data_IF_179631698824
#
_entry.id   IF_179631698824
#
_cell.length_a   1.000
_cell.length_b   1.000
_cell.length_c   1.000
_cell.angle_alpha   90.00
_cell.angle_beta   90.00
_cell.angle_gamma   90.00
#
_symmetry.space_group_name_H-M   'P 1'
#
loop_
_entity.id
_entity.type
_entity.pdbx_description
1 polymer ?
#
# COMPACT_ATOMS: atom_id res chain seq x y z
N UNK A 1 -11.35 -45.94 63.14
CA UNK A 1 -12.12 -45.61 61.54
C UNK A 1 -10.69 -45.13 60.48
N UNK A 2 -10.93 -45.59 59.94
CA UNK A 2 -10.31 -45.01 58.40
C UNK A 2 -10.78 -44.68 57.57
N UNK A 3 -10.97 -43.09 57.42
CA UNK A 3 -11.66 -42.39 56.46
C UNK A 3 -10.76 -42.67 54.69
N UNK A 4 -12.04 -42.72 54.07
CA UNK A 4 -11.41 -42.91 52.81
C UNK A 4 -11.33 -41.89 51.60
N UNK A 5 -10.31 -40.63 51.78
CA UNK A 5 -10.50 -40.33 50.63
C UNK A 5 -10.62 -40.87 49.40
N UNK A 6 -11.43 -39.72 48.35
CA UNK A 6 -11.84 -40.09 47.43
C UNK A 6 -11.35 -39.35 46.39
N UNK A 7 -10.42 -40.03 45.45
CA UNK A 7 -10.22 -38.77 44.29
C UNK A 7 -10.67 -38.73 43.89
N UNK A 8 -11.50 -37.48 42.85
CA UNK A 8 -12.31 -37.49 41.85
C UNK A 8 -11.20 -37.35 40.73
N UNK A 9 -11.39 -37.81 39.83
CA UNK A 9 -10.72 -38.03 38.44
C UNK A 9 -11.14 -36.90 37.16
N UNK A 10 -10.40 -36.02 37.30
CA UNK A 10 -10.67 -35.04 36.21
C UNK A 10 -10.69 -35.22 35.01
N UNK A 11 -11.71 -35.75 34.46
CA UNK A 11 -12.01 -36.04 32.33
C UNK A 11 -11.72 -34.97 32.03
N UNK A 12 -10.33 -35.12 31.67
CA UNK A 12 -9.95 -33.38 30.55
C UNK A 12 -10.83 -34.08 29.35
N UNK A 13 -11.65 -32.96 29.03
CA UNK A 13 -12.33 -33.31 27.54
C UNK A 13 -11.24 -32.95 26.53
N UNK A 14 -11.55 -33.61 25.41
CA UNK A 14 -10.68 -33.45 23.98
C UNK A 14 -10.72 -32.28 23.43
N UNK A 15 -9.54 -31.65 23.51
CA UNK A 15 -9.75 -30.06 23.04
C UNK A 15 -9.57 -30.37 21.55
N UNK A 16 -9.98 -29.05 21.35
CA UNK A 16 -10.87 -29.09 19.09
C UNK A 16 -9.57 -29.62 18.37
N UNK A 17 -9.92 -30.23 17.67
CA UNK A 17 -8.99 -31.42 17.07
C UNK A 17 -8.40 -30.23 15.98
N UNK A 18 -7.33 -30.36 15.79
CA UNK A 18 -6.65 -29.26 14.87
C UNK A 18 -6.84 -29.90 13.50
N UNK A 19 -7.48 -29.01 12.58
CA UNK A 19 -7.69 -29.55 11.75
C UNK A 19 -6.60 -29.81 10.52
N UNK A 20 -6.37 -30.87 9.82
CA UNK A 20 -5.22 -31.38 8.92
C UNK A 20 -4.81 -30.31 8.04
N UNK A 21 -3.39 -29.88 8.34
CA UNK A 21 -2.99 -28.99 7.35
C UNK A 21 -2.64 -29.53 5.94
N UNK A 22 -3.52 -28.82 5.50
CA UNK A 22 -3.99 -29.03 4.34
C UNK A 22 -2.29 -29.09 3.24
N UNK A 23 -2.11 -30.18 2.74
CA UNK A 23 -0.62 -30.80 2.04
C UNK A 23 -0.18 -29.86 1.25
N UNK A 24 0.84 -29.28 1.73
CA UNK A 24 1.85 -28.80 0.72
C UNK A 24 1.17 -29.18 -1.09
N UNK A 25 0.65 -28.93 -1.40
CA UNK A 25 1.01 -28.45 -3.19
C UNK A 25 2.79 -27.93 -3.08
N UNK A 26 3.52 -28.24 -3.63
CA UNK A 26 4.72 -27.30 -3.61
C UNK A 26 4.84 -26.09 -4.53
N UNK A 27 4.36 -25.03 -3.75
CA UNK A 27 4.21 -23.62 -4.37
C UNK A 27 5.54 -22.87 -4.93
N UNK A 28 5.54 -22.51 -6.40
CA UNK A 28 6.54 -22.47 -6.57
C UNK A 28 6.79 -20.87 -6.49
N UNK A 29 8.76 -20.75 -5.83
CA UNK A 29 9.09 -19.75 -5.31
C UNK A 29 7.83 -18.40 -5.44
N UNK A 30 7.42 -17.80 -4.37
CA UNK A 30 7.15 -16.70 -4.57
C UNK A 30 7.13 -15.34 -5.79
N UNK A 31 7.04 -14.87 -5.89
CA UNK A 31 7.51 -13.76 -7.08
C UNK A 31 7.00 -12.46 -6.99
N UNK A 32 7.43 -11.78 -7.20
CA UNK A 32 7.34 -9.78 -7.20
C UNK A 32 7.48 -9.57 -8.19
N UNK A 33 6.94 -8.77 -9.13
CA UNK A 33 7.19 -7.65 -10.23
C UNK A 33 6.71 -6.40 -9.66
N UNK A 34 8.44 -5.67 -10.25
CA UNK A 34 7.83 -4.35 -9.91
C UNK A 34 8.21 -3.82 -11.39
N UNK A 35 7.30 -3.06 -11.47
CA UNK A 35 6.95 -2.42 -12.96
C UNK A 35 7.57 -0.48 -12.76
N UNK A 36 8.52 0.03 -13.37
CA UNK A 36 9.33 1.33 -12.75
C UNK A 36 10.38 1.14 -12.42
N UNK A 37 11.79 0.97 -12.42
CA UNK A 37 13.08 0.99 -12.21
C UNK A 37 13.48 2.19 -11.29
N UNK A 38 12.62 3.28 -11.20
CA UNK A 38 13.00 4.09 -11.01
C UNK A 38 13.08 4.51 -9.34
N UNK A 39 13.38 5.72 -8.50
CA UNK A 39 14.00 5.62 -7.15
C UNK A 39 12.49 4.59 -5.96
N UNK A 40 11.22 4.87 -6.69
CA UNK A 40 10.41 4.19 -5.52
C UNK A 40 10.32 2.95 -5.68
N UNK A 41 10.72 2.60 -7.34
CA UNK A 41 10.28 1.42 -7.84
C UNK A 41 11.41 0.20 -7.30
N UNK A 42 13.02 0.90 -7.45
CA UNK A 42 13.89 0.33 -7.00
C UNK A 42 13.48 0.28 -5.23
N UNK A 43 13.64 1.15 -4.50
CA UNK A 43 13.38 1.27 -2.93
C UNK A 43 12.38 0.01 -2.57
N UNK A 44 11.30 -0.62 -3.20
CA UNK A 44 10.39 -1.43 -3.05
C UNK A 44 11.14 -2.52 -3.24
N UNK A 45 11.83 -2.72 -4.20
CA UNK A 45 12.33 -3.71 -4.74
C UNK A 45 14.06 -4.12 -3.54
N UNK A 46 14.22 -3.33 -3.59
CA UNK A 46 15.48 -3.42 -2.16
C UNK A 46 14.91 -3.77 -0.83
N UNK A 47 13.80 -3.31 -0.41
CA UNK A 47 12.81 -3.28 0.60
C UNK A 47 12.30 -5.01 0.75
N UNK A 48 11.74 -5.45 -0.20
CA UNK A 48 11.44 -6.38 -0.49
C UNK A 48 12.50 -7.91 -0.57
N UNK A 49 14.30 -7.28 -1.36
CA UNK A 49 14.86 -8.28 -1.07
C UNK A 49 15.60 -8.62 0.27
N UNK A 50 15.54 -7.29 0.97
CA UNK A 50 15.98 -7.28 3.00
C UNK A 50 15.48 -8.21 3.63
N UNK A 51 13.98 -8.37 3.22
CA UNK A 51 12.96 -9.07 3.72
C UNK A 51 12.61 -10.66 3.33
N UNK A 52 13.46 -11.15 1.95
CA UNK A 52 13.62 -12.48 1.37
C UNK A 52 12.52 -12.85 1.37
N UNK A 53 11.60 -12.04 0.13
CA UNK A 53 9.72 -11.96 0.84
C UNK A 53 10.12 -13.44 -1.24
N UNK A 54 10.96 -13.69 -1.92
CA UNK A 54 11.08 -14.38 -3.19
C UNK A 54 11.95 -13.93 -3.99
N UNK A 55 11.37 -14.13 -5.44
CA UNK A 55 12.62 -13.81 -6.55
C UNK A 55 11.36 -12.35 -6.88
N UNK A 56 11.78 -11.22 -7.24
CA UNK A 56 12.12 -10.16 -7.37
C UNK A 56 12.20 -9.76 -9.01
N UNK A 57 11.27 -9.41 -9.82
CA UNK A 57 11.45 -9.34 -11.37
C UNK A 57 11.24 -7.53 -11.70
N UNK A 58 12.59 -7.04 -11.61
CA UNK A 58 12.33 -5.50 -12.06
C UNK A 58 12.23 -5.51 -13.48
N UNK A 59 10.52 -4.46 -13.51
CA UNK A 59 10.77 -4.19 -14.93
C UNK A 59 10.59 -2.74 -15.56
N UNK A 60 11.55 -2.54 -16.92
CA UNK A 60 11.72 -1.08 -17.12
C UNK A 60 11.88 -0.99 -18.28
N UNK A 61 11.54 0.17 -19.37
CA UNK A 61 11.31 0.34 -20.50
C UNK A 61 12.88 0.25 -20.67
N UNK A 62 13.18 0.89 -20.28
CA UNK A 62 15.05 1.14 -19.83
C UNK A 62 15.94 -0.16 -19.46
N UNK A 63 15.27 -1.17 -19.79
CA UNK A 63 16.39 -2.54 -20.09
C UNK A 63 17.79 -2.46 -19.39
N UNK A 64 18.49 -2.03 -19.63
CA UNK A 64 20.12 -1.67 -19.07
C UNK A 64 19.82 -0.81 -17.74
N UNK A 65 18.56 0.07 -17.59
CA UNK A 65 18.88 0.28 -16.04
C UNK A 65 18.37 0.04 -14.99
N UNK A 66 17.29 -1.28 -15.52
CA UNK A 66 16.74 -2.23 -14.47
C UNK A 66 17.49 -2.91 -14.14
N UNK A 67 18.93 -3.83 -14.97
CA UNK A 67 19.47 -4.59 -15.35
C UNK A 67 20.69 -4.28 -13.95
N UNK A 68 20.72 -2.84 -14.75
CA UNK A 68 21.88 -2.60 -13.49
C UNK A 68 21.67 -2.06 -11.87
N UNK A 69 20.81 -1.63 -11.64
CA UNK A 69 19.90 -1.78 -10.34
C UNK A 69 19.70 -3.02 -9.66
N UNK A 70 19.08 -4.03 -10.35
CA UNK A 70 18.75 -5.46 -10.16
C UNK A 70 20.38 -6.21 -9.35
N UNK A 71 21.14 -5.89 -10.42
CA UNK A 71 23.02 -6.17 -10.18
C UNK A 71 23.51 -5.53 -8.53
N UNK A 72 23.34 -4.32 -8.48
CA UNK A 72 23.90 -3.84 -7.78
C UNK A 72 23.22 -3.99 -6.45
N UNK A 73 21.51 -4.21 -6.50
CA UNK A 73 21.37 -4.90 -5.12
C UNK A 73 21.41 -5.82 -4.69
N UNK A 74 21.66 -6.89 -5.71
CA UNK A 74 22.00 -8.72 -5.91
C UNK A 74 23.57 -8.53 -5.16
N UNK A 75 24.39 -7.36 -5.04
CA UNK A 75 25.63 -7.22 -4.66
C UNK A 75 25.53 -6.95 -3.24
N UNK A 76 24.30 -6.09 -3.06
CA UNK A 76 24.41 -5.65 -1.86
C UNK A 76 23.75 -7.30 -0.51
N UNK A 77 23.48 -8.24 -1.62
CA UNK A 77 23.17 -9.65 -0.28
C UNK A 77 23.96 -10.14 0.42
N UNK A 78 24.90 -10.11 0.43
CA UNK A 78 25.94 -10.53 1.39
C UNK A 78 26.28 -9.79 2.44
N UNK A 79 25.93 -8.62 2.15
CA UNK A 79 26.63 -7.45 2.89
C UNK A 79 25.38 -7.27 3.96
N UNK A 80 24.55 -7.53 3.56
CA UNK A 80 23.06 -7.07 4.38
C UNK A 80 21.86 -8.27 4.58
N UNK A 81 23.05 -9.49 4.65
CA UNK A 81 22.31 -11.12 4.72
C UNK A 81 20.87 -11.24 4.15
N UNK A 82 21.02 -11.01 2.67
CA UNK A 82 19.93 -11.58 2.43
C UNK A 82 20.27 -12.31 0.77
N UNK A 83 19.22 -13.43 0.94
CA UNK A 83 19.49 -13.98 -0.78
C UNK A 83 18.29 -13.95 -1.58
N UNK A 84 17.80 -12.48 -1.66
CA UNK A 84 17.04 -12.46 -2.61
C UNK A 84 17.56 -12.84 -4.44
N UNK A 85 16.58 -13.46 -4.71
CA UNK A 85 16.82 -13.44 -6.72
C UNK A 85 15.91 -12.02 -6.99
N UNK A 86 16.85 -11.50 -7.52
CA UNK A 86 16.64 -10.09 -8.36
C UNK A 86 17.00 -10.10 -9.90
N UNK A 87 15.98 -9.58 -10.67
CA UNK A 87 16.40 -9.54 -12.06
C UNK A 87 15.77 -8.24 -12.73
N UNK A 88 16.54 -7.99 -13.49
CA UNK A 88 15.72 -6.16 -14.37
C UNK A 88 15.58 -7.07 -15.68
N UNK A 89 14.27 -6.71 -16.33
CA UNK A 89 14.19 -7.03 -17.54
C UNK A 89 13.34 -5.27 -18.52
N UNK A 90 13.46 -5.60 -19.55
CA UNK A 90 12.26 -4.93 -20.52
C UNK A 90 11.33 -5.91 -21.04
N UNK A 91 11.11 -7.24 -20.63
CA UNK A 91 10.22 -7.91 -21.56
C UNK A 91 8.76 -8.72 -20.34
N UNK A 92 7.61 -8.17 -20.84
CA UNK A 92 6.35 -8.92 -19.85
C UNK A 92 6.11 -9.91 -19.80
N UNK A 93 6.72 -10.84 -20.71
CA UNK A 93 6.97 -12.47 -20.47
C UNK A 93 7.55 -12.90 -19.12
N UNK A 94 9.13 -12.10 -18.57
CA UNK A 94 9.02 -12.39 -17.44
C UNK A 94 8.54 -12.24 -16.29
N UNK A 95 7.37 -11.69 -15.90
CA UNK A 95 6.75 -11.28 -15.15
C UNK A 95 5.57 -12.43 -14.52
N UNK A 96 5.70 -13.59 -15.82
CA UNK A 96 4.79 -14.40 -15.69
C UNK A 96 4.79 -15.27 -14.31
N UNK A 97 3.65 -15.71 -13.72
CA UNK A 97 3.41 -15.88 -12.66
C UNK A 97 4.16 -15.35 -11.44
N UNK A 98 3.92 -13.75 -11.76
CA UNK A 98 4.05 -13.06 -9.96
C UNK A 98 2.84 -13.08 -9.56
N UNK A 99 2.74 -13.37 -8.09
CA UNK A 99 1.84 -13.45 -7.06
C UNK A 99 1.40 -11.57 -6.95
N UNK A 100 2.42 -10.93 -7.09
CA UNK A 100 2.20 -9.59 -6.68
C UNK A 100 2.98 -8.92 -8.19
N UNK A 101 1.98 -7.92 -8.62
CA UNK A 101 2.72 -6.77 -9.56
C UNK A 101 2.56 -5.19 -8.74
N UNK A 102 3.60 -4.68 -8.56
CA UNK A 102 3.72 -3.04 -7.74
C UNK A 102 4.10 -2.53 -9.23
N UNK A 103 3.42 -1.26 -9.27
CA UNK A 103 3.28 -0.59 -10.60
C UNK A 103 3.67 0.74 -9.91
N UNK A 104 5.07 1.06 -10.16
CA UNK A 104 5.34 2.27 -10.13
C UNK A 104 6.20 3.11 -11.18
N UNK A 105 5.75 2.62 -12.40
CA UNK A 105 5.35 3.62 -13.50
C UNK A 105 5.26 4.62 -13.71
N UNK A 106 5.11 5.51 -14.37
CA UNK A 106 4.81 6.83 -14.17
C UNK A 106 5.19 8.28 -14.79
N UNK A 107 4.78 9.04 -15.27
CA UNK A 107 5.34 10.65 -15.32
C UNK A 107 5.14 11.20 -14.43
N UNK A 108 6.86 11.79 -13.99
CA UNK A 108 7.03 12.59 -12.64
C UNK A 108 6.00 13.98 -13.11
N UNK A 109 5.70 15.10 -12.53
CA UNK A 109 5.15 16.30 -12.62
C UNK A 109 6.04 16.90 -13.07
N UNK A 110 5.91 17.81 -13.65
CA UNK A 110 6.88 18.98 -14.47
C UNK A 110 6.62 20.70 -14.00
N UNK A 111 6.96 21.34 -13.47
CA UNK A 111 6.96 22.80 -13.94
C UNK A 111 6.18 23.01 -15.14
N UNK A 112 5.20 23.46 -15.15
CA UNK A 112 3.87 24.24 -15.90
C UNK A 112 3.33 23.00 -16.56
N UNK A 113 3.20 21.88 -16.38
CA UNK A 113 2.09 20.68 -16.45
C UNK A 113 0.91 20.80 -15.77
N UNK A 114 0.01 21.13 -16.47
CA UNK A 114 -1.51 20.93 -15.61
C UNK A 114 -1.92 19.70 -15.06
N UNK A 115 -3.08 19.38 -13.96
CA UNK A 115 -3.36 18.25 -13.57
C UNK A 115 -3.51 17.26 -14.95
N UNK A 116 -4.26 17.72 -15.68
CA UNK A 116 -5.45 16.91 -16.92
C UNK A 116 -4.00 16.12 -17.84
N UNK A 117 -2.52 17.41 -17.88
CA UNK A 117 -1.64 16.52 -18.55
C UNK A 117 -0.78 15.39 -18.53
N UNK A 118 -0.91 15.85 -16.95
CA UNK A 118 -0.11 14.72 -15.93
C UNK A 118 -1.19 13.41 -15.83
N UNK A 119 -2.78 13.39 -15.61
CA UNK A 119 -4.10 12.65 -15.61
C UNK A 119 -3.76 11.82 -16.95
N UNK A 120 -3.76 12.59 -18.38
CA UNK A 120 -3.64 11.94 -19.53
C UNK A 120 -2.24 11.22 -19.57
N UNK A 121 -1.20 11.54 -19.42
CA UNK A 121 0.28 10.85 -19.64
C UNK A 121 0.24 9.47 -19.05
N UNK A 122 -0.30 9.99 -17.70
CA UNK A 122 -0.28 8.52 -16.65
C UNK A 122 -1.35 7.20 -17.35
N UNK A 123 -2.40 7.73 -17.82
CA UNK A 123 -3.47 7.19 -17.89
C UNK A 123 -3.20 6.27 -19.26
N UNK A 124 -1.97 6.81 -20.33
CA UNK A 124 -1.62 5.68 -21.17
C UNK A 124 -0.84 5.34 -20.78
N UNK A 125 0.21 5.70 -20.56
CA UNK A 125 1.16 4.72 -19.70
C UNK A 125 0.45 3.46 -18.59
N UNK A 126 -0.27 3.89 -17.95
CA UNK A 126 -1.09 2.64 -17.18
C UNK A 126 -2.04 1.73 -18.10
N UNK A 127 -2.81 2.14 -18.55
CA UNK A 127 -3.03 1.18 -20.29
C UNK A 127 -2.26 -0.05 -20.87
N UNK A 128 -0.38 0.64 -21.11
CA UNK A 128 0.31 -0.21 -21.61
C UNK A 128 0.65 -1.21 -20.63
N UNK A 129 0.91 -0.41 -19.89
CA UNK A 129 1.10 -1.45 -18.06
C UNK A 129 -0.07 -2.59 -17.99
N UNK A 130 -1.08 -2.08 -18.08
CA UNK A 130 -1.94 -2.92 -17.51
C UNK A 130 -2.24 -4.32 -18.12
N UNK A 131 -2.21 -3.90 -19.73
CA UNK A 131 -2.55 -4.62 -20.48
C UNK A 131 -1.08 -5.37 -20.65
N UNK A 132 -0.12 -5.36 -20.29
CA UNK A 132 1.16 -6.17 -19.99
C UNK A 132 1.20 -7.09 -19.06
N UNK A 133 -0.03 -6.31 -17.79
CA UNK A 133 0.26 -7.14 -16.64
C UNK A 133 -1.03 -8.50 -16.88
N UNK A 134 -2.33 -8.24 -17.70
CA UNK A 134 -3.40 -8.76 -17.73
C UNK A 134 -2.72 -10.15 -18.71
N UNK A 135 -2.00 -9.82 -19.33
CA UNK A 135 -1.42 -10.82 -19.93
C UNK A 135 -0.86 -11.81 -20.32
N UNK A 136 -0.31 -11.32 -19.01
CA UNK A 136 1.08 -12.31 -18.70
C UNK A 136 1.30 -12.42 -17.04
N UNK A 137 0.16 -11.99 -16.05
CA UNK A 137 0.26 -12.30 -14.95
C UNK A 137 -1.14 -11.79 -14.46
N UNK A 138 -1.92 -13.15 -14.86
CA UNK A 138 -3.65 -12.40 -15.04
C UNK A 138 -3.81 -12.72 -13.52
N UNK A 139 -3.13 -13.60 -12.60
CA UNK A 139 -3.87 -14.08 -11.36
C UNK A 139 -2.72 -13.12 -9.92
N UNK A 140 -2.19 -12.18 -10.57
CA UNK A 140 -1.53 -11.21 -9.56
C UNK A 140 -2.64 -10.45 -8.74
N UNK A 141 -2.28 -9.86 -7.86
CA UNK A 141 -2.91 -8.69 -7.28
C UNK A 141 -1.24 -7.63 -7.43
N UNK A 142 -2.57 -6.27 -8.13
CA UNK A 142 -2.16 -4.98 -7.98
C UNK A 142 -1.89 -4.29 -7.42
N UNK A 143 -0.40 -4.05 -6.73
CA UNK A 143 -0.23 -2.62 -5.65
C UNK A 143 0.15 -1.23 -6.70
N UNK A 144 -1.15 -0.73 -6.85
CA UNK A 144 -0.75 0.86 -7.42
C UNK A 144 0.21 2.27 -6.73
N UNK A 145 1.29 2.75 -7.46
CA UNK A 145 2.03 3.71 -6.36
C UNK A 145 1.64 5.13 -7.58
N UNK A 146 1.33 4.92 -9.16
CA UNK A 146 1.30 5.85 -9.43
C UNK A 146 0.50 7.24 -9.41
N UNK A 147 1.26 8.24 -9.30
CA UNK A 147 -0.06 9.39 -9.11
C UNK A 147 -0.59 10.02 -10.42
N UNK A 148 -1.98 10.51 -10.44
CA UNK A 148 -2.21 10.63 -8.72
C UNK A 148 -3.05 9.63 -8.59
N UNK A 149 -2.92 8.98 -7.14
CA UNK A 149 -2.85 7.31 -7.43
C UNK A 149 -4.44 7.04 -7.26
N UNK A 150 -5.46 7.89 -6.92
CA UNK A 150 -6.56 6.92 -6.73
C UNK A 150 -7.41 6.88 -7.95
N UNK A 151 -6.71 8.10 -9.32
CA UNK A 151 -7.28 7.85 -10.30
C UNK A 151 -6.68 6.73 -10.95
N UNK A 152 -5.88 6.91 -10.86
CA UNK A 152 -4.63 5.63 -11.86
C UNK A 152 -5.14 3.98 -11.32
N UNK A 153 -5.59 4.15 -10.09
CA UNK A 153 -5.45 2.90 -9.21
C UNK A 153 -6.98 2.60 -9.78
N UNK A 154 -8.36 3.33 -10.14
CA UNK A 154 -9.14 2.89 -10.90
C UNK A 154 -8.96 2.63 -12.46
N UNK A 155 -8.23 3.70 -13.32
CA UNK A 155 -8.02 3.19 -14.14
C UNK A 155 -7.10 1.84 -14.77
N UNK A 156 -6.39 1.53 -13.72
CA UNK A 156 -5.98 0.02 -13.83
C UNK A 156 -7.05 -0.86 -13.75
N UNK A 157 -7.71 -0.80 -13.18
CA UNK A 157 -8.80 -1.90 -12.56
C UNK A 157 -9.52 -1.97 -14.01
N UNK A 158 -10.50 -0.66 -14.51
CA UNK A 158 -10.98 -1.04 -16.11
C UNK A 158 -10.25 -1.19 -17.02
N UNK A 159 -9.02 -1.04 -17.14
CA UNK A 159 -7.92 -1.71 -18.06
C UNK A 159 -7.57 -3.15 -18.37
N UNK A 160 -7.19 -3.71 -16.86
CA UNK A 160 -7.48 -4.76 -16.89
C UNK A 160 -7.91 -6.00 -16.76
N UNK A 161 -9.42 -5.36 -16.51
CA UNK A 161 -10.71 -6.39 -16.00
C UNK A 161 -10.27 -7.03 -14.23
N UNK A 162 -9.62 -6.63 -13.99
CA UNK A 162 -9.15 -7.52 -12.55
C UNK A 162 -10.67 -7.46 -11.82
N UNK A 163 -10.96 -8.65 -10.78
CA UNK A 163 -11.75 -8.21 -9.72
C UNK A 163 -11.24 -7.20 -9.05
N UNK A 164 -12.07 -6.36 -8.57
CA UNK A 164 -11.69 -4.88 -7.46
C UNK A 164 -10.79 -5.19 -6.62
N UNK A 165 -10.86 -6.21 -5.75
CA UNK A 165 -10.40 -6.69 -4.60
C UNK A 165 -9.09 -7.05 -5.35
N UNK A 166 -8.28 -6.97 -6.21
CA UNK A 166 -6.74 -7.56 -6.88
C UNK A 166 -6.61 -6.34 -7.37
N UNK A 167 -7.18 -5.05 -6.94
CA UNK A 167 -6.23 -4.01 -7.52
C UNK A 167 -6.17 -3.16 -6.17
N UNK A 168 -5.16 -2.57 -5.69
CA UNK A 168 -5.13 -1.38 -4.37
C UNK A 168 -4.23 -0.64 -4.59
N UNK A 169 -4.52 1.05 -4.30
CA UNK A 169 -3.94 1.63 -4.02
C UNK A 169 -2.92 2.11 -2.96
N UNK A 170 -1.49 2.56 -2.70
CA UNK A 170 -0.45 2.85 -1.98
C UNK A 170 -1.20 4.23 -1.50
N UNK A 171 -1.67 4.49 -0.61
CA UNK A 171 -2.24 5.54 -0.18
C UNK A 171 -2.18 5.94 1.83
N UNK A 172 -3.11 5.72 1.67
CA UNK A 172 -3.46 6.10 3.78
C UNK A 172 -2.18 5.22 4.30
N UNK A 173 -1.95 3.55 4.01
CA UNK A 173 -0.35 3.74 4.44
C UNK A 173 0.92 4.50 4.84
N UNK A 174 1.29 5.62 3.35
CA UNK A 174 2.12 6.40 3.49
C UNK A 174 1.85 7.56 3.84
N UNK A 175 0.45 7.89 3.81
CA UNK A 175 0.30 9.34 4.90
C UNK A 175 0.27 9.20 6.06
N UNK A 176 -0.31 8.15 6.79
CA UNK A 176 -0.60 7.80 8.46
C UNK A 176 1.20 7.45 8.96
N UNK A 177 2.10 7.24 8.20
CA UNK A 177 3.34 6.93 8.03
C UNK A 177 4.19 8.95 8.80
N UNK A 178 3.53 9.21 7.44
CA UNK A 178 4.15 10.75 7.76
C UNK A 178 3.28 11.06 8.87
N UNK A 179 2.39 10.80 9.09
CA UNK A 179 1.64 11.71 10.47
C UNK A 179 2.29 10.79 11.55
N UNK A 180 2.29 9.43 11.48
CA UNK A 180 2.98 8.79 12.67
C UNK A 180 4.70 9.34 13.16
N UNK A 181 5.25 10.14 12.12
CA UNK A 181 6.43 10.79 12.00
C UNK A 181 6.31 11.79 12.60
N UNK A 182 5.20 13.06 12.56
CA UNK A 182 5.22 13.85 13.06
C UNK A 182 5.32 14.17 14.18
N UNK A 183 3.67 12.71 15.09
CA UNK A 183 3.76 12.94 16.14
C UNK A 183 4.57 12.56 17.02
N UNK A 184 5.43 11.68 17.07
CA UNK A 184 6.78 11.42 17.34
C UNK A 184 7.49 12.32 17.78
N UNK A 185 7.85 12.79 16.44
CA UNK A 185 8.82 14.19 16.15
C UNK A 185 8.55 15.19 17.93
N UNK A 186 6.99 15.52 17.80
CA UNK A 186 6.43 16.69 18.41
C UNK A 186 6.47 15.95 20.00
N UNK A 187 5.91 14.85 20.30
CA UNK A 187 6.01 14.12 21.57
C UNK A 187 7.34 13.45 22.45
N UNK A 188 8.21 13.57 21.10
CA UNK A 188 9.57 12.96 22.06
C UNK A 188 9.95 11.41 21.61
N UNK A 189 9.05 10.39 21.59
CA UNK A 189 8.56 9.35 21.42
C UNK A 189 9.39 8.24 20.13
N UNK A 190 9.21 7.04 20.36
CA UNK A 190 9.37 6.14 18.45
C UNK A 190 8.39 6.23 17.90
N UNK A 191 8.82 6.56 16.76
CA UNK A 191 7.73 6.01 15.51
C UNK A 191 7.07 4.46 16.00
N UNK A 192 7.51 3.61 16.59
CA UNK A 192 7.05 2.32 16.99
C UNK A 192 6.02 2.53 17.56
N UNK A 193 5.86 3.33 18.51
CA UNK A 193 4.88 3.85 19.86
C UNK A 193 3.36 4.30 19.30
N UNK A 194 3.83 5.05 17.43
CA UNK A 194 2.30 5.89 17.18
C UNK A 194 1.59 4.76 15.83
N UNK A 195 0.75 5.09 16.19
CA UNK A 195 -0.26 3.98 15.17
C UNK A 195 -1.34 5.34 14.42
N UNK A 196 -1.03 5.94 13.60
CA UNK A 196 -1.96 7.03 13.11
C UNK A 196 -2.79 6.27 11.49
N UNK A 197 -3.83 7.00 11.55
CA UNK A 197 -4.85 6.73 10.58
C UNK A 197 -5.32 7.81 9.83
N UNK A 198 -5.22 7.78 8.34
CA UNK A 198 -5.45 8.40 7.41
C UNK A 198 -6.00 8.09 6.28
N UNK A 199 -7.35 8.18 5.98
CA UNK A 199 -8.03 8.51 5.30
C UNK A 199 -8.29 8.94 3.81
N UNK A 200 -9.35 8.77 3.51
CA UNK A 200 -9.77 9.77 2.13
C UNK A 200 -8.51 9.13 0.51
N UNK A 201 -8.63 10.92 -0.33
CA UNK A 201 -7.78 10.48 -1.36
C UNK A 201 -5.94 10.80 -1.06
N UNK A 202 -5.41 10.57 -1.96
CA UNK A 202 -4.24 10.82 -1.56
C UNK A 202 -3.65 12.21 -2.11
N UNK A 203 -2.89 12.70 -1.26
CA UNK A 203 -3.13 14.37 -1.91
C UNK A 203 -4.21 15.32 -0.59
N UNK A 204 -3.98 16.12 -1.63
CA UNK A 204 -4.56 17.68 -0.33
C UNK A 204 -5.67 17.62 -0.07
N UNK A 205 -6.87 16.35 -0.52
CA UNK A 205 -8.00 15.93 0.22
C UNK A 205 -8.08 14.67 1.02
N UNK A 206 -6.82 14.61 1.55
CA UNK A 206 -6.86 13.02 2.53
C UNK A 206 -7.50 13.96 4.22
N UNK A 207 -7.80 12.92 4.63
CA UNK A 207 -8.94 12.91 5.66
C UNK A 207 -7.85 12.23 6.89
N UNK A 208 -7.33 13.42 7.33
CA UNK A 208 -6.44 12.41 9.08
C UNK A 208 -7.79 12.22 10.23
N UNK A 209 -7.26 11.53 10.92
CA UNK A 209 -8.53 10.96 11.98
C UNK A 209 -7.58 10.95 13.07
N UNK A 210 -7.39 11.89 13.85
CA UNK A 210 -6.73 12.26 15.50
C UNK A 210 -7.19 11.16 16.53
N UNK A 211 -9.06 10.90 16.80
CA UNK A 211 -9.87 9.99 17.41
C UNK A 211 -9.08 8.71 17.35
N UNK A 212 -8.59 8.11 16.32
CA UNK A 212 -8.24 6.90 15.73
C UNK A 212 -6.97 6.42 15.72
N UNK A 213 -5.87 8.00 16.03
CA UNK A 213 -4.72 7.68 15.82
C UNK A 213 -4.24 7.68 17.59
N UNK A 214 -3.08 6.97 18.06
CA UNK A 214 -2.81 6.72 19.34
C UNK A 214 -1.14 6.18 18.93
N UNK A 215 -0.87 6.78 20.79
CA UNK A 215 0.71 6.67 20.87
C UNK A 215 0.03 5.96 21.90
N UNK A 216 0.78 4.19 22.08
CA UNK A 216 0.59 3.15 22.60
C UNK A 216 -0.38 2.97 23.36
N UNK A 217 -1.66 2.91 22.26
CA UNK A 217 -3.27 2.65 22.49
C UNK A 217 -3.85 3.69 23.34
N UNK A 218 -2.82 5.20 23.31
CA UNK A 218 -3.89 6.43 24.08
C UNK A 218 -4.01 7.25 23.25
N UNK A 219 -4.83 7.86 22.47
CA UNK A 219 -5.65 8.62 21.88
C UNK A 219 -4.76 9.97 21.67
N UNK A 220 -4.16 10.48 21.17
CA UNK A 220 -3.43 11.87 20.67
C UNK A 220 -4.41 13.04 20.94
N UNK A 221 -5.59 12.59 20.97
CA UNK A 221 -6.93 14.01 21.24
C UNK A 221 -6.09 14.08 23.03
N UNK A 222 -6.01 12.85 23.81
CA UNK A 222 -6.02 13.11 25.22
C UNK A 222 -4.19 13.53 25.30
N UNK A 223 -3.51 13.86 25.06
CA UNK A 223 -2.08 13.86 24.68
C UNK A 223 -1.73 14.99 24.42
N UNK A 224 -2.33 15.50 23.36
CA UNK A 224 -1.87 17.22 22.81
C UNK A 224 -3.18 17.76 22.64
N UNK A 225 -2.82 19.52 22.51
CA UNK A 225 -4.07 20.36 22.27
C UNK A 225 -4.18 20.36 20.83
N UNK A 226 -5.44 20.96 20.83
CA UNK A 226 -5.70 21.05 19.51
C UNK A 226 -5.26 21.46 18.23
N UNK A 227 -4.58 22.64 18.87
CA UNK A 227 -3.66 23.55 17.60
C UNK A 227 -2.70 22.42 17.41
N UNK A 228 -1.78 21.67 18.62
CA UNK A 228 -0.75 21.18 17.85
C UNK A 228 -1.59 20.02 16.89
N UNK A 229 -2.75 19.59 16.88
CA UNK A 229 -2.85 18.55 16.59
C UNK A 229 -3.16 18.54 14.54
N UNK A 230 -3.88 19.89 14.82
CA UNK A 230 -4.19 20.46 13.28
C UNK A 230 -3.08 20.73 12.76
N UNK A 231 -2.32 21.63 14.21
CA UNK A 231 -0.79 22.12 12.89
C UNK A 231 0.05 20.63 12.31
N UNK A 232 -0.23 19.46 13.28
CA UNK A 232 0.33 18.02 12.56
C UNK A 232 -1.02 17.42 11.33
N UNK A 233 -2.04 17.49 11.30
CA UNK A 233 -2.56 17.27 10.47
C UNK A 233 -2.65 18.23 9.07
N UNK A 234 -2.46 19.77 9.36
CA UNK A 234 -1.74 19.90 8.25
C UNK A 234 -0.58 19.55 7.36
N UNK A 235 0.71 19.57 8.43
CA UNK A 235 1.58 19.27 7.64
C UNK A 235 1.94 17.80 7.29
N UNK A 236 1.24 16.71 8.05
CA UNK A 236 0.76 15.62 6.84
C UNK A 236 0.12 16.03 5.51
N UNK A 237 -0.77 16.15 5.43
CA UNK A 237 -1.44 16.74 4.21
C UNK A 237 -0.58 17.44 3.15
N UNK A 238 0.60 18.00 3.86
CA UNK A 238 1.71 18.95 3.23
C UNK A 238 3.11 18.17 2.74
N UNK A 239 3.19 17.00 3.32
CA UNK A 239 4.52 16.61 3.77
C UNK A 239 5.22 15.84 2.65
N UNK A 240 4.23 15.32 1.42
CA UNK A 240 4.65 15.43 0.00
C UNK A 240 5.85 16.56 -0.71
N UNK A 241 4.63 17.63 -0.72
CA UNK A 241 5.18 18.85 -0.80
C UNK A 241 6.74 19.24 -0.22
N UNK A 242 6.77 19.11 1.18
CA UNK A 242 7.63 19.79 2.01
C UNK A 242 8.88 19.00 1.28
N UNK A 243 9.07 17.70 0.90
CA UNK A 243 10.38 17.11 0.75
C UNK A 243 10.33 17.37 -0.36
N UNK A 244 9.37 18.00 -1.32
CA UNK A 244 9.98 18.10 -2.96
C UNK A 244 10.63 19.17 -3.01
N UNK A 245 10.03 20.11 -2.15
CA UNK A 245 11.01 21.55 -1.71
C UNK A 245 12.18 21.78 -1.06
N UNK A 246 12.49 20.65 0.09
CA UNK A 246 13.59 20.77 0.34
C UNK A 246 14.65 20.07 -0.82
N UNK A 247 14.33 18.91 -1.41
CA UNK A 247 15.16 18.20 -2.74
C UNK A 247 15.43 18.72 -3.87
N UNK A 248 14.72 20.01 -4.05
CA UNK A 248 14.85 20.78 -5.21
C UNK A 248 14.45 20.05 -6.31
N UNK A 249 14.69 18.77 -6.69
CA UNK A 249 14.79 17.79 -7.85
C UNK A 249 14.33 16.86 -7.03
N UNK A 250 13.17 16.06 -7.81
CA UNK A 250 12.52 14.74 -7.43
C UNK A 250 11.61 14.97 -6.19
N UNK A 251 11.55 13.65 -5.62
CA UNK A 251 9.81 13.86 -5.07
C UNK A 251 10.55 12.54 -3.83
N UNK A 252 9.72 11.96 -3.07
CA UNK A 252 9.62 11.16 -1.89
C UNK A 252 10.05 9.70 -2.91
N UNK A 253 10.82 8.95 -2.66
CA UNK A 253 11.06 7.79 -3.30
C UNK A 253 10.93 6.53 -1.65
N UNK A 254 11.89 7.07 -0.70
CA UNK A 254 12.09 6.04 0.16
C UNK A 254 10.54 5.43 1.08
N UNK A 255 10.47 6.04 2.02
CA UNK A 255 9.16 5.78 2.39
C UNK A 255 7.92 5.33 1.55
N UNK A 256 7.38 6.03 0.45
CA UNK A 256 6.55 5.32 -0.45
C UNK A 256 6.54 3.72 -1.45
N UNK A 257 8.28 4.07 -1.70
CA UNK A 257 9.04 2.39 -2.05
C UNK A 257 9.00 1.49 -1.04
N UNK A 258 8.63 1.90 0.26
CA UNK A 258 8.55 1.29 1.67
C UNK A 258 7.51 0.91 2.01
N UNK A 259 6.34 1.55 2.07
CA UNK A 259 4.95 1.55 2.11
C UNK A 259 4.66 0.20 1.20
N UNK A 260 4.82 0.15 -0.24
CA UNK A 260 4.28 -0.45 -1.05
C UNK A 260 4.93 -1.84 -0.78
N UNK A 261 6.33 -1.89 -0.68
CA UNK A 261 6.86 -3.47 0.21
C UNK A 261 6.48 -4.22 0.73
N UNK A 262 5.65 -2.91 1.91
CA UNK A 262 4.76 -3.93 2.98
C UNK A 262 3.57 -4.41 2.48
N UNK A 263 3.09 -3.14 1.59
CA UNK A 263 1.79 -4.29 1.10
C UNK A 263 1.73 -4.93 0.45
N UNK A 264 3.49 -5.40 -0.26
CA UNK A 264 3.40 -6.77 -1.11
C UNK A 264 3.30 -7.37 -0.31
N UNK A 265 4.49 -7.33 0.66
CA UNK A 265 4.52 -8.34 1.69
C UNK A 265 3.76 -9.01 2.44
N UNK A 266 2.49 -8.26 2.67
CA UNK A 266 1.40 -8.67 3.43
C UNK A 266 0.64 -9.23 2.63
N UNK A 267 0.61 -9.03 1.75
CA UNK A 267 -0.67 -10.33 0.25
C UNK A 267 0.69 -11.46 -0.17
N UNK A 268 1.55 -11.25 -0.27
CA UNK A 268 2.84 -12.76 -0.41
C UNK A 268 2.63 -13.73 0.74
N UNK A 269 2.81 -13.05 1.91
CA UNK A 269 2.71 -14.28 3.46
C UNK A 269 1.44 -14.34 4.07
N UNK A 270 0.28 -13.47 3.34
CA UNK A 270 -1.04 -13.60 3.33
C UNK A 270 -1.16 -13.48 5.04
N UNK A 271 -0.32 -11.86 5.56
CA UNK A 271 -0.55 -11.70 6.74
C UNK A 271 -1.77 -11.03 7.40
N UNK A 272 -2.46 -10.57 6.63
CA UNK A 272 -4.03 -10.20 6.99
C UNK A 272 -3.72 -8.21 7.65
N UNK A 273 -2.97 -8.16 7.37
CA UNK A 273 -2.76 -6.74 8.26
C UNK A 273 -3.38 -5.61 7.82
N UNK A 274 -4.40 -5.18 8.71
CA UNK A 274 -4.84 -3.60 8.79
C UNK A 274 -4.40 -2.69 8.46
N UNK A 275 -4.50 -2.27 6.91
CA UNK A 275 -3.49 -0.71 6.33
C UNK A 275 -4.43 -0.44 5.85
N UNK A 276 -4.49 1.21 5.93
CA UNK A 276 -5.49 2.41 5.29
C UNK A 276 -4.84 2.16 3.46
N UNK A 277 -5.55 1.95 2.51
CA UNK A 277 -5.39 1.43 1.28
C UNK A 277 -6.41 2.42 0.28
N UNK A 278 -5.99 2.84 -1.11
CA UNK A 278 -6.97 3.17 -1.78
C UNK A 278 -7.78 1.60 -2.50
N UNK A 279 -9.07 1.75 -2.10
CA UNK A 279 -9.71 0.22 -2.70
C UNK A 279 -10.74 0.84 -3.11
N UNK A 280 -11.59 0.49 -3.88
CA UNK A 280 -12.85 0.17 -4.26
C UNK A 280 -14.38 0.24 -3.33
N UNK A 281 -14.95 1.14 -3.44
CA UNK A 281 -15.77 1.02 -2.50
C UNK A 281 -17.52 0.46 -3.05
N UNK A 282 -18.12 -0.01 -2.53
CA UNK A 282 -19.45 -0.50 -3.39
C UNK A 282 -20.96 -0.47 -2.11
N UNK A 283 -20.58 1.11 -1.13
CA UNK A 283 -21.68 1.24 0.22
C UNK A 283 -21.02 1.82 1.40
N UNK A 284 -19.73 1.62 1.44
CA UNK A 284 -19.26 1.77 2.36
C UNK A 284 -19.21 3.44 2.31
N UNK A 285 -18.98 4.10 3.72
CA UNK A 285 -19.78 5.19 4.31
C UNK A 285 -20.50 6.18 3.03
N UNK A 286 -21.27 5.42 2.36
CA UNK A 286 -22.66 5.79 1.48
C UNK A 286 -21.76 6.12 -0.14
N UNK A 287 -20.02 5.87 0.07
CA UNK A 287 -19.48 5.96 -1.41
C UNK A 287 -20.01 4.39 -2.49
N UNK A 288 -19.60 4.67 -3.38
CA UNK A 288 -19.51 3.61 -4.65
C UNK A 288 -18.98 4.06 -6.04
N UNK A 289 -18.44 3.21 -6.55
CA UNK A 289 -17.84 3.36 -7.67
C UNK A 289 -16.96 4.16 -7.65
N UNK A 290 -15.94 3.55 -6.63
CA UNK A 290 -14.69 4.75 -6.32
C UNK A 290 -13.23 3.89 -5.55
N UNK A 291 -12.48 3.99 -5.60
CA UNK A 291 -11.17 3.81 -5.23
C UNK A 291 -10.57 5.36 -4.56
N UNK A 292 -10.59 4.47 -3.27
CA UNK A 292 -10.23 5.80 -1.97
C UNK A 292 -9.82 5.14 -1.01
N UNK A 293 -9.00 5.95 -0.26
CA UNK A 293 -8.62 5.78 1.23
C UNK A 293 -9.16 5.10 2.47
N UNK A 294 -9.40 3.98 2.81
CA UNK A 294 -9.89 3.50 3.64
C UNK A 294 -9.40 2.18 4.21
N UNK A 295 -9.27 1.97 5.52
CA UNK A 295 -9.00 0.79 6.12
C UNK A 295 -9.40 -0.53 5.71
N UNK A 296 -8.19 -1.52 5.23
CA UNK A 296 -8.46 -2.74 4.82
C UNK A 296 -8.00 -3.90 5.14
N UNK A 297 -8.24 -4.75 5.43
CA UNK A 297 -7.42 -5.99 5.46
C UNK A 297 -7.22 -6.36 4.18
N UNK A 298 -5.80 -6.48 4.40
CA UNK A 298 -4.62 -6.89 2.91
C UNK A 298 -3.61 -8.35 3.37
N UNK A 299 -4.77 -9.21 2.57
CA UNK A 299 -4.46 -10.47 2.50
C UNK A 299 -3.80 -11.25 0.94
N UNK A 300 -3.62 -12.51 0.77
CA UNK A 300 -3.14 -12.98 -0.13
C UNK A 300 -4.24 -12.53 -1.49
N UNK A 301 -5.81 -12.74 -1.41
CA UNK A 301 -6.50 -12.08 -2.52
C UNK A 301 -6.31 -10.60 -2.64
N UNK A 302 -5.70 -10.07 -2.20
CA UNK A 302 -5.49 -8.60 -2.28
C UNK A 302 -6.60 -8.20 -0.97
N UNK A 303 -7.68 -7.09 -1.15
CA UNK A 303 -8.75 -6.44 -0.33
C UNK A 303 -9.44 -7.27 0.48
N UNK A 304 -9.32 -8.08 1.14
CA UNK A 304 -10.02 -9.21 2.00
C UNK A 304 -11.43 -8.74 2.55
N UNK A 305 -11.48 -7.30 3.03
CA UNK A 305 -12.63 -6.56 3.71
C UNK A 305 -11.94 -5.50 4.08
N UNK A 306 -13.12 -4.41 3.85
CA UNK A 306 -13.52 -2.80 4.12
C UNK A 306 -13.36 -2.74 5.80
N UNK A 307 -12.50 -2.20 6.79
CA UNK A 307 -13.16 -1.87 7.70
C UNK A 307 -13.61 -0.55 7.65
N UNK A 308 -15.16 -0.12 8.17
CA UNK A 308 -15.56 0.83 7.99
C UNK A 308 -15.23 0.99 9.75
N UNK A 309 -15.24 2.41 9.95
CA UNK A 309 -14.75 3.19 11.20
C UNK A 309 -16.27 4.16 11.04
N UNK A 310 -16.52 4.08 12.81
CA UNK A 310 -17.61 5.20 12.91
C UNK A 310 -17.05 6.94 12.87
N UNK A 311 -16.93 7.51 12.13
CA UNK A 311 -16.63 8.92 11.30
C UNK A 311 -17.73 9.59 12.32
N UNK A 312 -17.18 10.77 12.71
CA UNK A 312 -18.00 12.11 13.23
C UNK A 312 -18.36 12.91 11.50
N UNK A 313 -19.83 13.55 11.76
CA UNK A 313 -20.72 13.95 10.75
C UNK A 313 -19.31 14.74 9.73
N UNK A 314 -18.35 15.74 10.67
CA UNK A 314 -17.26 16.49 9.90
C UNK A 314 -16.03 16.05 8.94
N UNK A 315 -15.69 14.89 9.73
CA UNK A 315 -14.82 13.50 8.86
C UNK A 315 -15.93 12.97 7.78
N UNK A 316 -17.07 12.47 7.90
CA UNK A 316 -17.48 11.63 6.81
C UNK A 316 -17.68 12.64 5.72
N UNK A 317 -18.05 13.94 6.36
CA UNK A 317 -18.22 14.77 5.08
C UNK A 317 -16.93 14.97 4.18
N UNK A 318 -15.92 15.12 5.14
CA UNK A 318 -14.76 15.35 4.35
C UNK A 318 -14.12 14.34 3.28
N UNK A 319 -14.40 12.99 4.08
CA UNK A 319 -14.14 11.82 3.19
C UNK A 319 -15.31 11.52 1.83
N UNK A 320 -16.56 12.06 1.84
CA UNK A 320 -16.96 12.10 0.84
C UNK A 320 -16.75 13.37 -0.22
N UNK A 321 -16.47 14.28 0.32
CA UNK A 321 -15.73 15.42 -0.04
C UNK A 321 -14.76 15.02 -1.29
N UNK A 322 -13.72 14.32 -0.53
CA UNK A 322 -12.74 13.90 -1.27
C UNK A 322 -13.02 13.13 -2.16
N UNK A 323 -13.92 12.02 -1.99
CA UNK A 323 -14.35 10.89 -2.72
C UNK A 323 -15.16 12.11 -4.55
N UNK A 324 -16.13 12.65 -3.88
CA UNK A 324 -16.54 13.40 -5.27
C UNK A 324 -15.47 14.17 -6.13
N UNK A 325 -14.73 14.72 -5.55
CA UNK A 325 -13.80 15.68 -6.10
C UNK A 325 -12.75 14.65 -7.28
N UNK A 326 -12.25 13.01 -6.78
CA UNK A 326 -12.12 11.86 -7.26
C UNK A 326 -12.63 12.01 -8.65
N UNK A 327 -14.20 11.39 -8.09
CA UNK A 327 -15.14 11.10 -9.40
C UNK A 327 -15.44 12.23 -10.56
N UNK A 328 -15.48 13.42 -9.92
CA UNK A 328 -15.46 14.46 -11.39
C UNK A 328 -14.03 14.13 -12.16
N UNK A 329 -13.29 13.89 -11.30
CA UNK A 329 -12.24 13.79 -12.36
C UNK A 329 -12.24 12.87 -13.13
N UNK A 330 -12.74 11.55 -12.78
CA UNK A 330 -12.58 10.69 -13.59
C UNK A 330 -13.63 10.83 -14.80
N UNK A 331 -14.72 11.37 -14.51
CA UNK A 331 -15.53 11.79 -15.38
C UNK A 331 -15.17 12.54 -16.44
N UNK A 332 -14.23 14.33 -15.88
CA UNK A 332 -14.19 15.34 -16.79
C UNK A 332 -12.85 14.44 -17.90
N UNK A 333 -12.21 14.20 -17.06
CA UNK A 333 -10.60 13.55 -17.56
C UNK A 333 -10.35 12.29 -18.25
N UNK A 334 -10.80 10.88 -17.95
CA UNK A 334 -10.95 9.39 -18.28
C UNK A 334 -12.62 9.18 -18.81
N UNK A 335 -13.38 10.28 -18.89
CA UNK A 335 -14.38 9.34 -19.18
C UNK A 335 -15.15 8.49 -19.05
N UNK A 336 -15.16 8.23 -17.50
CA UNK A 336 -15.70 7.17 -16.62
C UNK A 336 -16.86 7.63 -15.82
#
# INVERSE_FOLDING_TARGET
MVGRLMLASLMLSPGPRALPARSGMSRGARKVAVIGAGNVGATCAFVLAQRNVGQIVMLDIYEGFAKGKALDMSQGGQVLNYDGKISGTKDYSDIAGADVVVVTSGFPRKPGMSREDLVGKNADIISEVGAGIRDHAPDSVIVMVTNPLDLMTYHMQRVTGFPPERVVGQAGILDSARMTHFIAEEMGVSNEDVQAMVLGGHGDTMVPLPRYTTVSGIPITQLMDEETIDSICKRTAGGGGEIVKLLEKGSAFYAPGSAAAIMAESILNDRKRSLPCSAYLTGQYGLNDIYIGVPVVLGRNGVESIIELELEESELSSLQGSARFYKEQLSDILGY
#
